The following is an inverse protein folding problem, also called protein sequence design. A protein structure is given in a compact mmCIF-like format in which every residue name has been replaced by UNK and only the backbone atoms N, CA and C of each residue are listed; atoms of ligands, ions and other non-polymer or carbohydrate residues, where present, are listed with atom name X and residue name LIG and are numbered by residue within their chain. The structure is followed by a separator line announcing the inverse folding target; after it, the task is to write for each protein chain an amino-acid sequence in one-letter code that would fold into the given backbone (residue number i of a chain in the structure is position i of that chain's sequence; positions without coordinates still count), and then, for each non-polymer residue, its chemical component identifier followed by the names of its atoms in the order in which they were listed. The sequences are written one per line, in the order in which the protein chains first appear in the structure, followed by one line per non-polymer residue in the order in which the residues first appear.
data_IF_044706290953
#
_entry.id   IF_044706290953
#
_cell.length_a   1.000
_cell.length_b   1.000
_cell.length_c   1.000
_cell.angle_alpha   90.00
_cell.angle_beta   90.00
_cell.angle_gamma   90.00
#
_symmetry.space_group_name_H-M   'P 1'
#
loop_
_entity.id
_entity.type
_entity.pdbx_description
1 polymer ?
#
# COMPACT_ATOMS: atom_id res chain seq x y z
N UNK A 1 24.08 5.23 23.32
CA UNK A 1 24.42 5.55 22.41
C UNK A 1 22.92 5.26 21.83
N UNK A 2 22.56 7.02 20.93
CA UNK A 2 21.25 6.45 19.95
C UNK A 2 21.30 5.71 19.16
N UNK A 3 20.43 4.72 18.20
CA UNK A 3 20.92 4.23 17.15
C UNK A 3 20.48 5.19 16.37
N UNK A 4 21.11 5.65 15.48
CA UNK A 4 20.71 6.41 14.39
C UNK A 4 20.52 5.85 13.34
N UNK A 5 19.37 5.58 12.42
CA UNK A 5 18.84 4.48 11.57
C UNK A 5 19.82 4.89 10.55
N UNK A 6 20.44 4.01 9.74
CA UNK A 6 21.41 4.53 8.38
C UNK A 6 19.99 4.94 7.11
N UNK A 7 20.68 4.97 6.14
CA UNK A 7 19.79 5.24 5.00
C UNK A 7 19.16 4.47 4.53
N UNK A 8 19.41 3.29 4.47
CA UNK A 8 19.13 2.67 4.16
C UNK A 8 17.56 1.55 4.96
N UNK A 9 18.16 1.58 6.07
CA UNK A 9 16.82 1.26 7.12
C UNK A 9 15.76 2.20 7.26
N UNK A 10 15.82 3.75 7.04
CA UNK A 10 14.83 4.29 6.50
C UNK A 10 14.33 3.98 5.40
N UNK A 11 14.61 3.65 4.64
CA UNK A 11 14.73 3.62 3.38
C UNK A 11 13.33 2.28 3.53
N UNK A 12 14.05 0.78 4.05
CA UNK A 12 13.16 -0.03 4.03
C UNK A 12 11.57 0.10 5.05
N UNK A 13 11.88 1.23 6.25
CA UNK A 13 10.92 1.16 7.11
C UNK A 13 9.63 2.15 6.30
N UNK A 14 10.33 2.98 5.35
CA UNK A 14 9.36 3.68 3.92
C UNK A 14 8.42 2.73 3.81
N UNK A 15 9.33 1.78 3.03
CA UNK A 15 8.39 0.33 2.01
C UNK A 15 7.34 -0.08 2.72
N UNK A 16 8.34 -0.53 3.63
CA UNK A 16 6.89 -1.19 4.49
C UNK A 16 5.66 -0.84 5.42
N UNK A 17 5.71 0.79 5.38
CA UNK A 17 5.13 1.43 6.13
C UNK A 17 3.83 1.95 4.56
N UNK A 18 4.47 1.73 3.25
CA UNK A 18 3.90 1.65 1.89
C UNK A 18 3.37 0.60 1.73
N UNK A 19 3.68 -0.55 1.78
CA UNK A 19 3.30 -1.55 1.65
C UNK A 19 1.91 -1.80 2.85
N UNK A 20 1.80 -1.61 3.91
CA UNK A 20 1.03 -2.11 5.06
C UNK A 20 -0.13 -0.37 4.41
N UNK A 21 0.13 0.63 4.34
CA UNK A 21 -0.68 1.37 3.59
C UNK A 21 -2.09 0.96 2.82
N UNK A 22 -1.21 0.38 1.86
CA UNK A 22 -1.70 -0.40 0.39
C UNK A 22 -2.63 -1.49 0.93
N UNK A 23 -2.59 -2.57 1.89
CA UNK A 23 -3.22 -3.25 2.11
C UNK A 23 -4.39 -3.01 3.40
N UNK A 24 -3.70 -1.42 4.01
CA UNK A 24 -5.32 -1.00 4.69
C UNK A 24 -6.59 -0.62 3.73
N UNK A 25 -5.53 -0.26 2.63
CA UNK A 25 -6.49 0.90 1.56
C UNK A 25 -7.29 -0.38 1.50
N UNK A 26 -6.84 -1.40 0.64
CA UNK A 26 -7.31 -2.43 -0.26
C UNK A 26 -8.95 -3.62 0.83
N UNK A 27 -8.18 -3.32 2.17
CA UNK A 27 -8.97 -3.90 3.25
C UNK A 27 -10.39 -2.88 3.58
N UNK A 28 -10.17 -1.19 3.57
CA UNK A 28 -11.30 -0.20 3.41
C UNK A 28 -12.01 -0.68 2.45
N UNK A 29 -11.47 -0.78 0.81
CA UNK A 29 -12.15 -1.08 -0.35
C UNK A 29 -13.38 -2.21 -0.13
N UNK A 30 -12.47 -3.23 0.02
CA UNK A 30 -13.39 -4.67 0.62
C UNK A 30 -14.60 -4.53 1.23
N UNK A 31 -14.27 -3.62 2.17
CA UNK A 31 -15.63 -3.46 3.54
C UNK A 31 -16.56 -2.84 2.98
N UNK A 32 -16.21 -1.48 2.72
CA UNK A 32 -16.98 -0.71 1.93
C UNK A 32 -17.67 -0.92 0.47
N UNK A 33 -17.18 -1.59 0.01
CA UNK A 33 -17.64 -2.15 -1.67
C UNK A 33 -19.19 -3.09 -0.61
N UNK A 34 -18.37 -4.10 -0.10
CA UNK A 34 -19.64 -5.00 0.79
C UNK A 34 -20.22 -3.95 1.51
N UNK A 35 -20.07 -2.95 2.38
CA UNK A 35 -21.26 -2.11 2.96
C UNK A 35 -22.09 -1.72 2.05
N UNK A 36 -21.69 -1.20 0.75
CA UNK A 36 -22.54 -0.78 -0.29
C UNK A 36 -23.53 -1.47 -1.15
N UNK A 37 -23.54 -3.36 -0.50
CA UNK A 37 -23.77 -4.27 -1.17
C UNK A 37 -23.49 -4.77 -2.76
N UNK A 38 -22.33 -4.40 -2.81
CA UNK A 38 -21.59 -4.85 -3.76
C UNK A 38 -21.78 -6.19 -4.14
N UNK A 39 -21.77 -7.26 -5.04
CA UNK A 39 -21.83 -8.66 -5.08
C UNK A 39 -20.09 -9.13 -5.10
N UNK A 40 -19.56 -10.20 -4.48
CA UNK A 40 -18.31 -10.79 -4.17
C UNK A 40 -17.62 -10.99 -5.00
N UNK A 41 -17.71 -10.31 -6.33
CA UNK A 41 -16.94 -10.80 -7.68
C UNK A 41 -16.67 -9.05 -7.65
N UNK A 42 -17.17 -7.89 -7.64
CA UNK A 42 -17.14 -6.56 -7.45
C UNK A 42 -16.13 -6.31 -6.27
N UNK A 43 -16.59 -6.79 -5.42
CA UNK A 43 -15.85 -6.35 -3.69
C UNK A 43 -14.45 -6.52 -3.63
N UNK A 44 -14.28 -8.00 -4.83
CA UNK A 44 -13.14 -8.48 -4.70
C UNK A 44 -12.52 -7.41 -6.18
N UNK A 45 -12.65 -7.09 -7.06
CA UNK A 45 -12.40 -6.40 -8.49
C UNK A 45 -11.70 -5.05 -7.18
N UNK A 46 -12.66 -4.19 -6.66
CA UNK A 46 -12.57 -3.33 -5.67
C UNK A 46 -10.82 -3.37 -4.85
N UNK A 47 -10.84 -4.03 -4.29
CA UNK A 47 -9.86 -4.42 -3.35
C UNK A 47 -8.40 -4.79 -4.43
N UNK A 48 -8.26 -5.51 -5.10
CA UNK A 48 -7.28 -6.00 -6.21
C UNK A 48 -6.92 -4.51 -6.68
N UNK A 49 -7.32 -3.91 -6.83
CA UNK A 49 -7.60 -2.62 -8.08
C UNK A 49 -6.52 -1.36 -7.14
N UNK A 50 -7.46 -1.42 -5.91
CA UNK A 50 -6.76 -0.77 -4.69
C UNK A 50 -5.52 -0.90 -4.35
N UNK A 51 -5.45 -2.51 -4.14
CA UNK A 51 -3.68 -3.35 -3.79
C UNK A 51 -3.15 -2.89 -5.06
N UNK A 52 -3.36 -2.95 -6.37
CA UNK A 52 -2.29 -2.68 -7.28
C UNK A 52 -2.08 -1.14 -7.41
N UNK A 53 -3.39 -0.33 -7.07
CA UNK A 53 -2.99 0.83 -7.68
C UNK A 53 -1.59 1.79 -6.23
N UNK A 54 -1.96 0.78 -5.15
CA UNK A 54 -1.28 1.32 -4.19
C UNK A 54 0.25 1.11 -4.25
N UNK A 55 0.49 -0.38 -4.72
CA UNK A 55 1.93 -0.96 -5.46
C UNK A 55 2.53 -0.19 -6.38
N UNK A 56 1.38 0.30 -7.08
CA UNK A 56 2.12 1.40 -8.15
C UNK A 56 2.06 2.48 -7.82
N UNK A 57 1.55 2.80 -7.04
CA UNK A 57 1.78 4.24 -6.19
C UNK A 57 3.34 4.22 -5.27
N UNK A 58 3.52 3.21 -4.52
CA UNK A 58 4.87 3.01 -3.89
C UNK A 58 5.52 2.68 -4.58
N UNK A 59 5.94 2.05 -5.71
CA UNK A 59 7.09 1.63 -7.15
C UNK A 59 7.41 3.09 -7.93
N UNK A 60 6.46 4.01 -7.72
CA UNK A 60 6.26 5.55 -7.91
C UNK A 60 7.65 6.50 -8.18
N UNK A 61 7.12 5.95 -6.02
CA UNK A 61 7.67 6.51 -5.25
C UNK A 61 9.56 6.40 -4.72
N UNK A 62 9.40 4.90 -4.82
CA UNK A 62 10.69 4.45 -5.02
C UNK A 62 11.50 4.88 -6.00
N UNK A 63 10.83 4.84 -7.13
CA UNK A 63 11.83 5.35 -8.42
C UNK A 63 12.24 7.69 -8.15
N UNK A 64 10.68 8.11 -7.68
CA UNK A 64 11.27 9.57 -7.60
C UNK A 64 12.92 9.89 -6.40
N UNK A 65 12.75 8.16 -5.47
CA UNK A 65 13.46 9.03 -4.50
C UNK A 65 14.70 8.01 -4.71
N UNK A 66 14.83 7.77 -5.98
CA UNK A 66 16.40 6.91 -6.21
C UNK A 66 16.72 5.72 -5.46
N UNK A 67 15.65 4.90 -5.08
CA UNK A 67 15.83 3.97 -4.75
C UNK A 67 16.04 2.61 -5.36
N UNK A 68 15.17 2.86 -6.94
CA UNK A 68 15.61 1.87 -7.85
C UNK A 68 15.75 3.16 -8.97
#
# INVERSE_FOLDING_TARGET
MPITPTATTVKVMALIIGVLAGVIGALVAVLLSRHLGATGMESTGYSTLSFVGTAMFVYFLEEKLGLI
#
